data_IF_074443478306
#
_entry.id   IF_074443478306
#
_cell.length_a   1.000
_cell.length_b   1.000
_cell.length_c   1.000
_cell.angle_alpha   90.00
_cell.angle_beta   90.00
_cell.angle_gamma   90.00
#
_symmetry.space_group_name_H-M   'P 1'
#
loop_
_entity.id
_entity.type
_entity.pdbx_description
1 polymer ?
#
# COMPACT_ATOMS: atom_id res chain seq x y z
N UNK A 1 -21.65 -1.28 -2.93
CA UNK A 1 -21.55 -0.97 -0.93
C UNK A 1 -20.06 -0.58 -1.06
N UNK A 2 -19.40 0.77 -0.55
CA UNK A 2 -18.53 1.15 -0.76
C UNK A 2 -17.32 1.27 0.56
N UNK A 3 -16.38 0.69 0.67
CA UNK A 3 -15.25 0.64 1.93
C UNK A 3 -15.31 1.63 2.59
N UNK A 4 -15.19 2.72 1.60
CA UNK A 4 -15.36 4.12 1.88
C UNK A 4 -16.05 4.38 3.18
N UNK A 5 -18.04 4.10 3.37
CA UNK A 5 -18.60 3.77 4.01
C UNK A 5 -18.71 3.22 5.31
N UNK A 6 -18.70 1.98 5.52
CA UNK A 6 -18.00 1.34 6.49
C UNK A 6 -16.78 0.88 7.83
N UNK A 7 -17.07 1.12 8.27
CA UNK A 7 -15.98 0.89 9.39
C UNK A 7 -15.94 -0.61 9.86
N UNK A 8 -17.02 -1.25 9.66
CA UNK A 8 -16.87 -2.41 10.07
C UNK A 8 -16.32 -3.35 9.11
N UNK A 9 -16.62 -3.18 7.76
CA UNK A 9 -15.74 -3.77 6.57
C UNK A 9 -14.58 -3.25 6.48
N UNK A 10 -14.16 -1.99 6.66
CA UNK A 10 -12.70 -1.74 7.10
C UNK A 10 -11.86 -2.55 8.25
N UNK A 11 -12.51 -2.68 8.82
CA UNK A 11 -12.19 -3.56 10.57
C UNK A 11 -12.11 -5.38 9.66
N UNK A 12 -13.17 -5.76 8.66
CA UNK A 12 -12.98 -6.96 8.50
C UNK A 12 -11.63 -7.18 7.47
N UNK A 13 -11.64 -6.25 6.48
CA UNK A 13 -10.49 -6.30 5.79
C UNK A 13 -8.82 -5.83 6.64
N UNK A 14 -9.02 -5.22 7.37
CA UNK A 14 -7.59 -5.26 8.43
C UNK A 14 -7.63 -6.64 9.24
N UNK A 15 -8.46 -7.38 9.59
CA UNK A 15 -8.28 -8.58 9.99
C UNK A 15 -7.99 -9.59 9.65
N UNK A 16 -8.49 -9.93 7.96
CA UNK A 16 -7.78 -10.61 6.95
C UNK A 16 -6.62 -10.78 6.55
N UNK A 17 -6.43 -10.07 6.83
CA UNK A 17 -4.81 -9.61 6.57
C UNK A 17 -3.64 -10.42 6.67
N UNK A 18 -3.71 -11.34 7.88
CA UNK A 18 -2.96 -11.95 8.60
C UNK A 18 -3.34 -13.58 7.84
N UNK A 19 -4.82 -14.01 7.67
CA UNK A 19 -4.90 -14.74 6.38
C UNK A 19 -4.74 -14.73 5.33
N UNK A 20 -5.01 -13.82 4.78
CA UNK A 20 -4.30 -13.33 3.29
C UNK A 20 -2.73 -13.48 3.26
N UNK A 21 -2.40 -13.21 4.10
CA UNK A 21 -0.51 -13.27 3.87
C UNK A 21 -0.22 -14.97 3.60
N UNK A 22 -0.98 -15.44 4.99
CA UNK A 22 -1.01 -17.21 4.84
C UNK A 22 -1.82 -17.40 3.47
N UNK A 23 -2.57 -17.81 2.95
CA UNK A 23 -3.10 -17.99 1.64
C UNK A 23 -2.24 -17.42 0.27
N UNK A 24 -1.46 -16.00 0.52
CA UNK A 24 -0.46 -15.44 -0.27
C UNK A 24 0.91 -16.04 -0.32
N UNK A 25 1.00 -17.09 0.35
CA UNK A 25 2.89 -18.10 0.96
C UNK A 25 2.64 -18.84 -0.08
N UNK A 26 0.95 -19.24 -0.61
CA UNK A 26 1.30 -20.77 -1.03
C UNK A 26 0.15 -20.50 -2.61
N UNK A 27 -0.01 -19.42 -3.20
CA UNK A 27 -0.64 -19.15 -4.59
C UNK A 27 0.27 -18.00 -4.98
N UNK A 28 0.56 -18.95 -6.52
CA UNK A 28 0.93 -17.91 -7.29
C UNK A 28 0.47 -16.39 -7.50
N UNK A 29 1.53 -15.47 -7.13
CA UNK A 29 1.53 -13.65 -7.23
C UNK A 29 1.05 -13.42 -8.85
N UNK A 30 -0.42 -13.21 -8.77
CA UNK A 30 -0.76 -12.87 -9.96
C UNK A 30 -0.18 -11.11 -10.06
N UNK A 31 0.57 -10.95 -11.10
CA UNK A 31 0.53 -9.68 -11.32
C UNK A 31 -1.00 -9.04 -11.70
N UNK A 32 -1.23 -8.09 -10.99
CA UNK A 32 -2.37 -7.41 -11.43
C UNK A 32 -2.24 -5.97 -12.19
N UNK A 33 -2.40 -6.24 -13.86
CA UNK A 33 -2.13 -4.64 -14.59
C UNK A 33 -2.88 -3.50 -13.65
N UNK A 34 -2.12 -2.58 -13.44
CA UNK A 34 -3.47 -1.05 -12.84
C UNK A 34 -2.21 -0.98 -11.40
N UNK A 35 -0.98 -0.63 -11.26
CA UNK A 35 -0.61 -0.70 -9.89
C UNK A 35 -0.06 1.15 -10.09
N UNK A 36 0.23 1.83 -8.62
CA UNK A 36 0.73 3.17 -8.78
C UNK A 36 2.33 3.27 -10.49
N UNK A 37 1.52 4.37 -11.01
CA UNK A 37 2.62 5.19 -11.91
C UNK A 37 4.08 4.77 -11.48
N UNK A 38 5.16 3.81 -11.98
CA UNK A 38 6.20 3.69 -11.69
C UNK A 38 7.10 4.98 -11.82
N UNK A 39 6.88 5.95 -12.33
CA UNK A 39 7.73 7.80 -11.76
C UNK A 39 7.43 7.89 -10.66
N UNK A 40 6.05 8.20 -9.92
CA UNK A 40 5.78 7.99 -8.83
C UNK A 40 6.39 7.32 -7.64
N UNK A 41 6.06 5.90 -7.66
CA UNK A 41 7.02 4.92 -6.87
C UNK A 41 7.94 5.53 -6.66
N UNK A 42 9.11 5.89 -7.76
CA UNK A 42 10.81 5.70 -7.95
C UNK A 42 10.63 7.16 -7.76
N UNK A 43 9.99 8.50 -7.66
CA UNK A 43 10.28 9.66 -7.03
C UNK A 43 9.80 9.57 -5.18
N UNK A 44 8.73 8.86 -5.34
CA UNK A 44 9.11 8.79 -3.33
C UNK A 44 9.68 8.07 -3.04
N UNK A 45 10.54 7.28 -3.67
CA UNK A 45 11.57 5.87 -2.74
C UNK A 45 12.48 7.28 -2.59
N UNK A 46 13.30 7.73 -4.28
CA UNK A 46 14.19 8.84 -4.12
C UNK A 46 14.45 9.58 -2.90
N UNK A 47 12.71 10.46 -2.95
CA UNK A 47 12.64 11.55 -1.82
C UNK A 47 13.00 10.66 -0.22
N UNK A 48 12.46 9.53 -0.05
CA UNK A 48 12.11 9.00 1.43
C UNK A 48 14.01 8.51 1.36
N UNK A 49 14.57 8.13 0.40
CA UNK A 49 16.29 7.60 0.91
C UNK A 49 17.00 9.25 1.10
N UNK A 50 16.68 9.84 0.70
CA UNK A 50 17.35 11.47 0.71
C UNK A 50 17.07 11.93 1.85
N UNK A 51 15.70 11.98 2.29
CA UNK A 51 15.24 12.19 3.70
C UNK A 51 15.80 11.69 5.07
N UNK A 52 15.70 10.50 4.57
CA UNK A 52 16.19 9.66 5.78
C UNK A 52 17.54 9.06 6.17
N UNK A 53 18.64 9.36 4.34
CA UNK A 53 19.96 9.08 4.51
C UNK A 53 19.95 7.59 4.69
N UNK A 54 18.58 6.83 4.49
CA UNK A 54 19.31 5.50 4.22
C UNK A 54 19.69 4.30 2.78
N UNK A 55 20.72 3.29 2.85
CA UNK A 55 20.44 2.82 1.44
C UNK A 55 19.79 2.13 0.64
N UNK A 56 19.67 2.21 -0.73
CA UNK A 56 18.15 1.98 -1.15
C UNK A 56 17.52 0.62 -1.14
N UNK A 57 18.54 -0.38 -0.72
CA UNK A 57 17.97 -1.27 -0.44
C UNK A 57 16.85 -1.83 1.10
N UNK A 58 16.90 -0.29 1.67
CA UNK A 58 15.81 -0.71 3.32
C UNK A 58 14.52 0.20 2.39
N UNK A 59 14.51 0.61 1.39
CA UNK A 59 13.44 1.21 1.32
C UNK A 59 12.79 0.12 -0.07
N UNK A 60 11.68 -0.60 0.87
CA UNK A 60 10.81 -1.54 0.71
C UNK A 60 9.34 -1.06 1.02
N UNK A 61 8.21 -1.84 0.36
CA UNK A 61 6.92 -1.71 0.61
C UNK A 61 6.03 -2.78 0.08
N UNK A 62 4.63 -3.22 0.51
CA UNK A 62 3.77 -4.27 -0.66
C UNK A 62 2.38 -2.96 0.18
N UNK A 63 1.84 -3.24 -1.18
CA UNK A 63 0.22 -2.33 -1.56
C UNK A 63 -0.49 -3.24 -2.20
N UNK A 64 -1.44 -3.62 -1.13
CA UNK A 64 -2.60 -4.07 -1.16
C UNK A 64 -4.09 -3.95 -2.20
N UNK A 65 -3.93 -3.84 -3.16
CA UNK A 65 -5.12 -3.15 -4.13
C UNK A 65 -6.29 -3.81 -3.77
N UNK A 66 -7.16 -3.41 -3.73
CA UNK A 66 -9.29 -4.08 -3.14
C UNK A 66 -9.97 -3.12 -4.49
N UNK A 67 -10.41 -4.08 -5.50
CA UNK A 67 -11.48 -3.31 -6.25
C UNK A 67 -12.98 -2.73 -5.48
N UNK A 68 -12.86 -1.86 -4.77
CA UNK A 68 -14.01 -1.36 -4.45
C UNK A 68 -14.17 0.32 -4.16
N UNK A 69 -15.81 0.35 -4.85
CA UNK A 69 -16.06 2.12 -4.83
C UNK A 69 -15.37 3.09 -3.48
N UNK A 70 -15.17 4.08 -3.67
CA UNK A 70 -14.68 5.24 -3.37
C UNK A 70 -12.72 5.08 -3.11
N UNK A 71 -12.14 6.07 -2.83
CA UNK A 71 -10.95 6.58 -2.39
C UNK A 71 -10.67 6.08 -1.18
N UNK A 72 -9.67 5.10 -0.29
CA UNK A 72 -9.75 5.29 0.94
C UNK A 72 -8.17 3.65 1.00
N UNK A 73 -7.36 4.43 2.23
CA UNK A 73 -6.09 3.44 2.07
C UNK A 73 -5.97 3.33 4.10
N UNK A 74 -5.32 2.13 4.12
CA UNK A 74 -4.90 2.06 5.46
C UNK A 74 -3.61 1.22 5.67
N UNK A 75 -2.56 2.24 6.61
CA UNK A 75 -1.46 0.97 6.85
C UNK A 75 -2.04 -0.23 7.67
N UNK A 76 -1.33 -1.41 7.62
CA UNK A 76 -2.07 -2.25 8.54
C UNK A 76 -0.87 -3.32 8.89
N UNK A 77 0.05 -2.80 8.46
CA UNK A 77 1.88 -3.08 9.00
C UNK A 77 2.68 -2.06 8.68
N UNK A 78 3.70 -1.85 9.25
CA UNK A 78 5.05 -1.34 8.74
C UNK A 78 5.43 -2.00 7.22
N UNK A 79 5.62 -0.88 6.45
CA UNK A 79 5.46 -1.03 4.95
C UNK A 79 4.63 -1.66 4.37
N UNK A 80 3.59 -1.74 4.78
CA UNK A 80 2.13 -2.81 4.06
C UNK A 80 0.81 -1.75 4.20
N UNK A 81 0.31 -1.18 3.07
CA UNK A 81 -0.66 -0.57 3.22
C UNK A 81 -1.78 -1.64 2.09
N UNK A 82 -3.04 -1.84 3.07
CA UNK A 82 -4.28 -1.36 1.74
C UNK A 82 -5.15 -0.61 0.71
N UNK A 83 -5.23 -0.37 -0.06
CA UNK A 83 -5.81 0.68 -0.24
C UNK A 83 -7.31 -0.04 -1.67
N UNK A 84 -8.09 1.27 -2.15
CA UNK A 84 -8.80 0.83 -3.37
C UNK A 84 -8.16 1.60 -4.38
N UNK A 85 -8.50 0.59 -5.56
CA UNK A 85 -7.89 1.01 -6.84
C UNK A 85 -8.06 2.18 -7.01
N UNK A 86 -9.09 2.97 -7.11
CA UNK A 86 -9.58 4.30 -6.54
C UNK A 86 -8.50 5.28 -6.16
N UNK A 87 -8.14 4.75 -4.88
CA UNK A 87 -6.89 5.44 -4.19
C UNK A 87 -5.42 5.66 -4.56
N UNK A 88 -5.32 4.32 -5.43
CA UNK A 88 -3.87 4.80 -6.14
C UNK A 88 -4.23 5.58 -7.69
N UNK A 89 -5.32 5.84 -8.46
CA UNK A 89 -5.53 7.06 -9.70
C UNK A 89 -5.39 7.84 -9.19
N UNK A 90 -5.59 8.40 -7.82
CA UNK A 90 -5.57 9.66 -7.58
C UNK A 90 -4.10 10.19 -7.11
N UNK A 91 -3.55 11.09 -7.54
CA UNK A 91 -1.87 11.16 -7.71
C UNK A 91 -1.72 11.74 -5.98
N UNK A 92 -2.53 12.62 -5.62
CA UNK A 92 -2.11 12.98 -4.37
C UNK A 92 -2.38 12.11 -3.37
N UNK A 93 -3.55 11.70 -3.17
CA UNK A 93 -3.89 9.69 -1.94
C UNK A 93 -2.43 8.80 -2.42
N UNK A 94 -2.28 8.59 -3.75
CA UNK A 94 -1.25 7.50 -4.31
C UNK A 94 0.08 8.31 -3.82
N UNK A 95 0.73 9.25 -3.89
CA UNK A 95 1.65 9.41 -3.24
C UNK A 95 2.39 9.56 -1.79
N UNK A 96 0.95 9.87 -1.03
CA UNK A 96 0.59 10.13 0.48
C UNK A 96 0.71 8.37 1.05
N UNK A 97 0.21 8.09 0.25
CA UNK A 97 0.17 6.07 0.78
C UNK A 97 1.85 5.93 0.58
N UNK A 98 2.21 5.83 -0.45
CA UNK A 98 3.87 5.56 -1.14
C UNK A 98 4.63 5.77 0.15
N UNK A 99 4.41 7.53 0.31
CA UNK A 99 5.59 7.93 1.61
C UNK A 99 5.08 7.01 2.86
N UNK A 100 4.28 7.09 3.38
CA UNK A 100 3.72 6.55 4.42
C UNK A 100 3.83 4.55 4.43
N UNK A 101 3.80 4.11 3.19
CA UNK A 101 4.56 2.91 2.98
C UNK A 101 6.04 2.83 3.27
N UNK A 102 6.87 3.68 2.12
CA UNK A 102 8.10 3.49 2.90
C UNK A 102 9.08 4.02 3.67
N UNK A 103 8.23 5.12 4.54
CA UNK A 103 8.64 5.67 5.45
C UNK A 103 8.20 4.85 7.09
N UNK A 104 6.92 3.75 7.04
CA UNK A 104 6.76 2.92 7.92
C UNK A 104 7.46 1.80 8.02
N UNK A 105 8.06 1.29 6.59
CA UNK A 105 8.78 0.25 6.85
C UNK A 105 10.24 0.22 7.17
N UNK A 106 10.82 1.26 7.07
CA UNK A 106 12.42 1.69 7.80
C UNK A 106 12.49 0.91 9.32
N UNK A 107 13.51 0.12 9.10
CA UNK A 107 13.94 -0.39 10.21
C UNK A 107 15.19 1.26 10.80
N UNK A 108 14.85 1.96 11.64
CA UNK A 108 15.33 3.14 11.96
C UNK A 108 15.28 3.10 13.74
#
# INVERSE_FOLDING_TARGET
>A
MALADGPALRQTVVALHEEAKRWSASSDRKEVEGGAPYDLVRATAEETISRHGVPPDQVSGIVFVVDVDGAWWRLVEPGVVVCSASALRDHATAEGLLREVFESGLDI
#
